data_IF_552515291766
#
_entry.id   IF_552515291766
#
_cell.length_a   1.000
_cell.length_b   1.000
_cell.length_c   1.000
_cell.angle_alpha   90.00
_cell.angle_beta   90.00
_cell.angle_gamma   90.00
#
_symmetry.space_group_name_H-M   'P 1'
#
loop_
_entity.id
_entity.type
_entity.pdbx_description
1 polymer ?
#
# COMPACT_ATOMS: atom_id res chain seq x y z
N UNK A 1 -14.83 6.63 12.03
CA UNK A 1 -15.39 6.54 13.29
C UNK A 1 -14.41 4.87 13.87
N UNK A 2 -14.70 4.43 12.98
CA UNK A 2 -14.43 2.87 13.71
C UNK A 2 -12.85 2.62 13.34
N UNK A 3 -12.21 2.98 12.60
CA UNK A 3 -10.91 3.04 12.40
C UNK A 3 -10.01 3.82 13.31
N UNK A 4 -10.68 4.92 13.64
CA UNK A 4 -9.63 6.15 14.21
C UNK A 4 -9.62 5.24 15.28
N UNK A 5 -11.19 4.57 16.03
CA UNK A 5 -11.31 4.12 17.59
C UNK A 5 -10.10 2.89 17.94
N UNK A 6 -10.02 1.95 16.54
CA UNK A 6 -9.18 0.95 16.52
C UNK A 6 -7.74 1.33 16.37
N UNK A 7 -7.19 2.40 15.69
CA UNK A 7 -6.07 2.54 16.02
C UNK A 7 -5.19 3.60 17.10
N UNK A 8 -6.20 3.73 17.78
CA UNK A 8 -6.17 4.33 19.50
C UNK A 8 -5.92 3.43 20.32
N UNK A 9 -6.71 2.69 20.12
CA UNK A 9 -6.42 1.13 20.82
C UNK A 9 -5.12 0.71 20.74
N UNK A 10 -4.61 0.51 19.43
CA UNK A 10 -3.63 -0.61 18.92
C UNK A 10 -2.16 0.45 19.94
N UNK A 11 -2.16 1.90 19.17
CA UNK A 11 -1.58 2.71 20.04
C UNK A 11 -1.52 2.64 21.76
N UNK A 12 -2.29 2.95 22.17
CA UNK A 12 -2.65 2.35 23.88
C UNK A 12 -2.37 1.34 23.86
N UNK A 13 -2.39 0.31 23.47
CA UNK A 13 -1.79 -0.94 23.86
C UNK A 13 0.09 -1.34 23.67
N UNK A 14 0.13 -0.44 22.60
CA UNK A 14 1.75 -0.13 22.06
C UNK A 14 2.43 0.25 23.26
N UNK A 15 1.85 1.54 24.17
CA UNK A 15 2.11 2.49 24.79
C UNK A 15 2.51 1.54 26.22
N UNK A 16 1.13 0.93 26.34
CA UNK A 16 1.32 0.40 27.64
C UNK A 16 1.98 -1.30 27.50
N UNK A 17 2.72 -1.91 26.51
CA UNK A 17 4.29 -2.76 26.47
C UNK A 17 5.14 -2.18 26.38
N UNK A 18 5.41 -0.61 26.17
CA UNK A 18 6.36 -0.35 26.24
C UNK A 18 6.82 0.45 27.88
N UNK A 19 5.48 0.80 28.41
CA UNK A 19 5.55 0.96 29.75
C UNK A 19 6.10 0.60 31.34
N UNK A 20 6.73 -0.99 30.73
CA UNK A 20 7.13 -1.56 32.18
C UNK A 20 8.53 -1.22 32.41
N UNK A 21 9.72 -0.74 31.83
CA UNK A 21 10.53 0.06 32.30
C UNK A 21 10.43 1.57 32.65
N UNK A 22 11.17 2.06 33.57
CA UNK A 22 11.11 3.95 33.51
C UNK A 22 12.01 4.00 32.29
N UNK A 23 11.65 3.93 31.44
CA UNK A 23 12.53 4.15 30.22
C UNK A 23 12.02 6.17 29.64
N UNK A 24 13.05 6.41 29.64
CA UNK A 24 12.88 8.25 28.95
C UNK A 24 11.95 7.98 27.31
N UNK A 25 10.88 8.36 27.55
CA UNK A 25 10.10 8.79 26.14
C UNK A 25 9.80 10.12 25.70
N UNK A 26 10.59 10.07 24.53
CA UNK A 26 10.35 11.47 23.40
C UNK A 26 8.93 11.36 22.73
N UNK A 27 8.19 12.22 22.78
CA UNK A 27 7.26 12.19 21.70
C UNK A 27 7.21 13.60 21.09
N UNK A 28 7.15 13.47 19.66
CA UNK A 28 6.88 14.23 18.63
C UNK A 28 5.27 14.83 18.21
N UNK A 29 4.64 15.35 17.82
CA UNK A 29 3.80 15.60 17.59
C UNK A 29 3.43 16.49 16.79
N UNK A 30 2.81 16.84 15.51
CA UNK A 30 2.70 17.38 14.07
C UNK A 30 1.31 17.57 13.43
N UNK A 31 0.36 18.42 14.14
CA UNK A 31 -1.02 18.23 13.65
C UNK A 31 -0.39 19.13 12.28
N UNK A 32 -1.38 18.51 11.55
CA UNK A 32 -1.29 19.30 9.85
C UNK A 32 -2.56 19.92 9.36
N UNK A 33 -2.59 20.38 8.41
CA UNK A 33 -4.23 20.61 7.82
C UNK A 33 -3.27 20.70 6.51
N UNK A 34 -4.55 20.14 5.37
CA UNK A 34 -4.31 20.03 3.82
C UNK A 34 -5.41 20.71 3.11
N UNK A 35 -4.90 21.69 2.15
CA UNK A 35 -5.93 22.26 1.42
C UNK A 35 -5.91 21.61 -0.45
N UNK A 36 -6.41 20.89 -1.33
CA UNK A 36 -6.37 20.24 -2.31
C UNK A 36 -7.25 20.68 -2.83
N UNK A 37 -7.07 21.68 -4.46
CA UNK A 37 -7.65 21.81 -5.35
C UNK A 37 -7.60 20.54 -6.37
N UNK A 38 -8.22 20.11 -7.38
CA UNK A 38 -7.97 18.83 -8.75
C UNK A 38 -8.81 18.77 -9.37
N UNK A 39 -8.41 18.56 -10.61
CA UNK A 39 -9.81 18.04 -11.90
C UNK A 39 -9.25 16.78 -12.11
N UNK A 40 -9.93 15.72 -12.32
CA UNK A 40 -10.31 14.64 -12.78
C UNK A 40 -10.94 14.74 -14.53
N UNK A 41 -10.42 14.05 -14.94
CA UNK A 41 -11.22 13.56 -16.33
C UNK A 41 -12.01 13.06 -16.76
N UNK A 42 -12.13 11.67 -15.79
CA UNK A 42 -12.56 11.06 -15.45
C UNK A 42 -13.56 9.95 -14.16
N UNK A 43 -14.14 10.85 -13.45
CA UNK A 43 -14.17 10.76 -12.04
C UNK A 43 -14.67 9.05 -12.11
N UNK A 44 -15.57 8.88 -12.70
CA UNK A 44 -16.68 7.35 -12.97
C UNK A 44 -15.99 6.53 -13.75
N UNK A 45 -14.22 6.47 -14.02
CA UNK A 45 -13.16 5.20 -14.66
C UNK A 45 -14.26 4.96 -15.48
N UNK A 46 -15.45 5.54 -16.30
CA UNK A 46 -15.83 4.59 -17.09
C UNK A 46 -15.88 5.34 -18.33
N UNK A 47 -14.44 6.34 -18.97
CA UNK A 47 -14.32 7.53 -20.20
C UNK A 47 -15.59 8.34 -20.40
N UNK A 48 -16.24 8.97 -19.05
CA UNK A 48 -17.21 9.93 -19.10
C UNK A 48 -17.13 10.68 -17.80
N UNK A 49 -16.99 11.96 -18.14
CA UNK A 49 -17.47 12.53 -16.68
C UNK A 49 -16.00 13.62 -16.00
N UNK A 50 -15.39 14.52 -16.66
CA UNK A 50 -14.57 15.34 -15.98
C UNK A 50 -15.50 16.46 -14.94
N UNK A 51 -14.47 16.70 -13.44
CA UNK A 51 -14.62 17.25 -12.91
C UNK A 51 -13.76 17.98 -12.06
N UNK A 52 -13.97 18.55 -11.16
CA UNK A 52 -13.59 19.74 -10.35
C UNK A 52 -13.56 19.13 -8.85
N UNK A 53 -12.47 19.17 -7.93
CA UNK A 53 -12.85 18.56 -6.65
C UNK A 53 -11.89 19.12 -6.02
N UNK A 54 -12.57 19.75 -4.54
CA UNK A 54 -12.42 20.39 -3.37
C UNK A 54 -12.14 19.84 -2.32
N UNK A 55 -11.09 19.48 -1.75
CA UNK A 55 -10.90 18.67 -0.26
C UNK A 55 -10.21 19.42 0.65
N UNK A 56 -10.67 19.45 2.00
CA UNK A 56 -9.98 19.50 3.09
C UNK A 56 -9.62 18.00 4.07
N UNK A 57 -8.18 18.34 4.40
CA UNK A 57 -7.55 17.07 4.65
C UNK A 57 -6.74 17.54 6.21
N UNK A 58 -7.58 17.50 8.02
CA UNK A 58 -6.98 17.81 8.48
C UNK A 58 -5.80 16.08 9.22
N UNK A 59 -5.02 16.22 9.28
CA UNK A 59 -4.53 14.98 9.96
C UNK A 59 -3.76 15.07 11.36
N UNK A 60 -2.88 14.40 11.70
CA UNK A 60 -1.75 14.00 12.81
C UNK A 60 -0.79 13.24 12.59
N UNK A 61 0.54 13.38 12.70
CA UNK A 61 1.43 12.59 12.77
C UNK A 61 2.15 12.70 14.49
N UNK A 62 2.56 11.45 14.84
CA UNK A 62 2.94 11.23 16.29
C UNK A 62 4.03 10.43 15.78
N UNK A 63 5.40 10.51 16.19
CA UNK A 63 6.35 9.92 16.94
C UNK A 63 7.15 9.47 18.35
N UNK A 64 6.76 8.56 18.56
CA UNK A 64 7.22 8.08 19.78
C UNK A 64 8.25 7.24 19.99
N UNK A 65 9.47 7.87 20.52
CA UNK A 65 11.17 7.44 20.78
C UNK A 65 10.90 6.89 21.90
N UNK A 66 11.60 5.98 22.15
CA UNK A 66 11.81 5.14 23.75
C UNK A 66 13.07 4.59 23.50
N UNK A 67 13.61 3.74 24.56
CA UNK A 67 14.78 3.05 24.78
C UNK A 67 14.84 1.95 24.07
N UNK A 68 16.07 1.12 23.63
CA UNK A 68 16.07 -0.45 23.39
C UNK A 68 15.64 0.14 21.19
N UNK A 69 15.76 1.29 21.00
CA UNK A 69 15.40 1.56 19.76
C UNK A 69 14.15 1.72 19.61
N UNK A 70 13.52 1.56 20.30
CA UNK A 70 11.69 1.67 20.29
C UNK A 70 11.25 3.23 19.59
N UNK A 71 11.04 3.26 18.02
CA UNK A 71 10.10 4.34 17.35
C UNK A 71 8.88 3.70 17.30
N UNK A 72 8.18 4.50 17.50
CA UNK A 72 6.55 3.95 16.95
C UNK A 72 6.18 5.47 16.42
N UNK A 73 5.80 5.44 15.36
CA UNK A 73 5.00 6.02 13.87
C UNK A 73 3.92 6.08 14.04
N UNK A 74 2.70 6.99 13.86
CA UNK A 74 1.69 7.06 13.88
C UNK A 74 1.33 8.06 12.36
N UNK A 75 0.65 7.89 11.74
CA UNK A 75 -0.19 8.98 10.94
C UNK A 75 -1.22 8.99 10.26
N UNK A 76 -2.39 9.88 10.74
CA UNK A 76 -3.64 9.96 10.21
C UNK A 76 -3.93 11.17 9.98
N UNK A 77 -5.19 10.78 8.96
CA UNK A 77 -5.30 11.92 7.75
C UNK A 77 -7.01 11.98 7.81
N UNK A 78 -7.98 12.71 7.84
CA UNK A 78 -9.36 12.69 7.24
C UNK A 78 -9.47 13.79 6.69
N UNK A 79 -10.07 12.52 5.15
CA UNK A 79 -10.59 14.38 4.43
C UNK A 79 -12.36 14.49 4.17
N UNK A 80 -12.65 15.78 4.10
CA UNK A 80 -13.80 15.50 3.11
C UNK A 80 -13.51 16.69 1.96
N UNK A 81 -14.18 15.97 0.89
CA UNK A 81 -13.69 16.44 -0.51
C UNK A 81 -15.35 16.94 -1.29
N UNK A 82 -15.50 17.47 -2.30
CA UNK A 82 -17.05 17.86 -2.35
C UNK A 82 -16.35 17.99 -4.12
N UNK A 83 -17.15 17.17 -4.95
CA UNK A 83 -17.28 17.75 -6.21
C UNK A 83 -17.78 18.62 -6.93
N UNK A 84 -17.36 19.45 -7.96
CA UNK A 84 -17.54 20.81 -8.47
C UNK A 84 -19.49 20.97 -8.76
N UNK A 85 -19.63 19.39 -10.24
CA UNK A 85 -20.84 19.05 -10.31
C UNK A 85 -21.55 17.97 -9.68
N UNK A 86 -21.29 17.16 -8.58
CA UNK A 86 -21.92 15.83 -8.90
C UNK A 86 -23.18 15.28 -8.74
N UNK A 87 -24.58 16.41 -9.35
CA UNK A 87 -25.38 15.54 -9.68
C UNK A 87 -25.36 15.23 -11.38
N UNK A 88 -24.28 15.76 -11.94
CA UNK A 88 -24.02 14.43 -13.10
C UNK A 88 -23.08 13.60 -13.14
N UNK A 89 -22.88 13.14 -11.84
CA UNK A 89 -22.63 11.87 -11.41
C UNK A 89 -23.41 11.44 -10.18
N UNK A 90 -24.82 11.36 -10.10
CA UNK A 90 -25.79 10.76 -9.70
C UNK A 90 -25.37 10.79 -8.60
N UNK A 91 -24.75 11.57 -7.86
CA UNK A 91 -24.72 12.17 -6.44
C UNK A 91 -25.52 13.17 -5.98
N UNK A 92 -26.35 13.34 -4.81
CA UNK A 92 -27.31 14.46 -4.37
C UNK A 92 -26.71 15.68 -4.33
N UNK A 93 -26.78 16.75 -4.91
CA UNK A 93 -25.96 18.03 -5.03
C UNK A 93 -26.18 18.25 -3.30
N UNK A 94 -24.73 18.61 -3.01
CA UNK A 94 -24.32 19.08 -1.83
C UNK A 94 -23.41 17.76 -0.88
N UNK A 95 -23.10 16.79 -1.56
CA UNK A 95 -22.48 15.31 -0.96
C UNK A 95 -21.54 15.93 -1.07
N UNK A 96 -20.99 15.36 0.65
CA UNK A 96 -19.39 15.20 0.75
C UNK A 96 -19.09 14.06 0.93
N UNK A 97 -18.19 13.62 0.12
CA UNK A 97 -16.94 12.78 0.53
C UNK A 97 -16.46 12.25 1.33
N UNK A 98 -16.14 11.29 2.14
CA UNK A 98 -15.26 11.33 3.35
C UNK A 98 -14.03 10.69 2.92
N UNK A 99 -13.00 10.71 3.75
CA UNK A 99 -11.91 9.99 3.20
C UNK A 99 -11.10 10.08 4.19
N UNK A 100 -10.69 8.88 4.65
CA UNK A 100 -9.91 8.72 5.89
C UNK A 100 -8.43 7.73 5.57
N UNK A 101 -7.73 7.78 5.91
CA UNK A 101 -5.95 7.11 6.26
C UNK A 101 -5.19 7.16 7.48
N UNK A 102 -4.75 6.16 7.79
CA UNK A 102 -4.20 5.90 8.90
C UNK A 102 -2.79 5.06 8.85
N UNK A 103 -1.98 5.11 9.37
CA UNK A 103 -0.43 4.04 9.18
C UNK A 103 -0.18 4.10 10.42
N UNK A 104 0.14 3.08 11.10
CA UNK A 104 1.31 2.58 11.82
C UNK A 104 2.41 2.04 11.63
N UNK A 105 3.82 2.43 12.06
CA UNK A 105 5.01 1.78 12.07
C UNK A 105 5.36 1.84 13.27
N UNK A 106 5.80 0.27 13.69
CA UNK A 106 6.62 0.41 15.17
C UNK A 106 7.70 -0.78 15.02
N UNK A 107 8.89 -0.04 15.48
CA UNK A 107 10.73 -0.76 15.04
C UNK A 107 10.77 -0.62 16.82
N UNK A 108 11.43 -1.88 17.08
CA UNK A 108 11.73 -1.75 18.29
C UNK A 108 13.35 -3.50 18.27
N UNK A 109 14.15 -3.10 19.08
CA UNK A 109 14.75 -4.24 19.69
C UNK A 109 14.49 -4.57 21.05
N UNK A 110 13.71 -5.91 20.63
CA UNK A 110 12.91 -6.70 21.81
C UNK A 110 14.53 -7.28 22.26
N UNK A 111 15.62 -7.96 21.70
CA UNK A 111 16.76 -8.13 22.55
C UNK A 111 18.08 -7.78 21.49
N UNK A 112 19.36 -8.05 21.91
CA UNK A 112 20.35 -7.91 21.22
C UNK A 112 20.25 -8.23 20.07
N UNK A 113 19.94 -9.47 20.18
CA UNK A 113 19.44 -10.39 18.96
C UNK A 113 18.35 -10.24 17.75
N UNK A 114 17.06 -9.63 18.24
CA UNK A 114 15.79 -9.77 17.85
C UNK A 114 15.52 -8.20 17.43
N UNK A 115 15.14 -7.83 16.65
CA UNK A 115 14.33 -7.16 15.71
C UNK A 115 13.10 -7.27 15.75
N UNK A 116 11.87 -6.14 15.70
CA UNK A 116 10.40 -6.59 15.41
C UNK A 116 10.26 -5.20 14.59
N UNK A 117 9.60 -5.57 13.33
CA UNK A 117 8.98 -4.39 12.57
C UNK A 117 7.34 -4.71 12.36
N UNK A 118 6.52 -3.53 12.83
CA UNK A 118 5.40 -4.01 12.35
C UNK A 118 4.79 -2.91 11.65
N UNK A 119 3.84 -2.92 10.63
CA UNK A 119 3.44 -1.79 10.51
C UNK A 119 1.87 -1.71 9.93
N UNK A 120 1.37 -1.17 9.95
CA UNK A 120 -0.43 -1.18 9.92
C UNK A 120 -0.77 -0.14 9.05
N UNK A 121 -1.70 0.09 7.94
CA UNK A 121 -2.12 0.94 7.52
C UNK A 121 -3.97 0.56 7.19
N UNK A 122 -4.67 1.46 7.16
CA UNK A 122 -6.09 1.63 6.83
C UNK A 122 -6.36 2.65 5.94
N UNK A 123 -7.25 2.54 5.08
CA UNK A 123 -7.64 3.64 4.20
C UNK A 123 -9.24 3.29 3.64
N UNK A 124 -10.29 4.08 3.80
CA UNK A 124 -11.30 4.37 3.76
C UNK A 124 -11.31 5.52 2.70
N UNK A 125 -12.12 5.32 1.50
CA UNK A 125 -12.28 6.48 0.44
C UNK A 125 -13.48 6.31 -0.26
N UNK A 126 -14.63 7.20 0.31
CA UNK A 126 -15.95 7.24 -1.20
C UNK A 126 -15.69 8.42 -2.39
N UNK A 127 -14.31 8.90 -2.54
CA UNK A 127 -13.80 9.43 -3.33
C UNK A 127 -12.82 8.92 -4.20
N UNK A 128 -13.24 8.54 -5.39
CA UNK A 128 -12.06 7.59 -6.13
C UNK A 128 -10.69 8.74 -6.47
N UNK A 129 -10.45 9.83 -6.76
CA UNK A 129 -9.19 10.60 -5.95
C UNK A 129 -8.27 10.61 -5.06
N UNK A 130 -8.79 9.73 -3.92
CA UNK A 130 -8.03 9.52 -3.00
C UNK A 130 -7.58 7.89 -3.15
N UNK A 131 -7.72 6.78 -3.85
CA UNK A 131 -7.21 5.57 -4.25
C UNK A 131 -6.53 5.41 -5.66
N UNK A 132 -5.54 6.80 -5.64
CA UNK A 132 -4.26 6.15 -7.01
C UNK A 132 -3.67 5.69 -6.30
N UNK A 133 -3.57 4.87 -6.79
CA UNK A 133 -2.27 3.49 -6.42
C UNK A 133 -2.54 2.40 -8.21
N UNK A 134 -0.79 2.64 -8.70
CA UNK A 134 -0.61 1.49 -9.69
C UNK A 134 -0.93 0.21 -9.11
N UNK A 135 -2.14 -0.61 -10.48
CA UNK A 135 -2.94 -1.90 -10.25
C UNK A 135 -3.80 -2.10 -9.50
N UNK A 136 -4.56 -0.86 -8.75
CA UNK A 136 -5.32 -1.41 -8.08
C UNK A 136 -7.05 -0.62 -8.64
N UNK A 137 -7.45 -2.39 -9.64
CA UNK A 137 -8.56 -2.43 -10.16
C UNK A 137 -9.82 -1.48 -9.72
N UNK A 138 -10.44 -0.67 -9.73
CA UNK A 138 -11.18 -0.10 -9.24
C UNK A 138 -12.32 -0.39 -10.38
N UNK A 139 -13.58 -0.70 -9.96
CA UNK A 139 -14.59 -0.85 -10.93
C UNK A 139 -15.17 0.30 -10.98
N UNK A 140 -15.71 0.93 -12.20
CA UNK A 140 -16.58 2.02 -12.62
C UNK A 140 -18.24 2.28 -11.81
N UNK A 141 -18.32 2.76 -11.14
CA UNK A 141 -19.20 3.31 -10.29
C UNK A 141 -18.74 2.75 -8.96
N UNK A 142 -17.98 2.43 -8.32
CA UNK A 142 -17.53 2.43 -6.89
C UNK A 142 -17.36 3.67 -6.21
N UNK A 143 -17.84 3.59 -5.03
CA UNK A 143 -17.83 4.86 -4.70
C UNK A 143 -17.16 4.58 -3.14
N UNK A 144 -17.33 3.53 -2.83
CA UNK A 144 -16.32 2.88 -1.30
C UNK A 144 -15.79 1.84 -1.31
N UNK A 145 -14.49 2.58 -1.11
CA UNK A 145 -13.15 1.53 -0.95
C UNK A 145 -12.47 1.50 0.32
N UNK A 146 -12.63 0.25 1.09
CA UNK A 146 -11.61 0.34 2.21
C UNK A 146 -10.18 -0.68 2.09
N UNK A 147 -9.38 -0.20 2.18
CA UNK A 147 -7.99 -1.01 2.01
C UNK A 147 -7.30 -1.36 3.70
N UNK A 148 -6.86 -2.10 4.20
CA UNK A 148 -6.32 -2.52 5.53
C UNK A 148 -5.47 -3.07 5.04
N UNK A 149 -3.85 -3.13 5.60
CA UNK A 149 -2.98 -3.71 5.67
C UNK A 149 -1.91 -3.99 6.98
N UNK A 150 -1.55 -5.06 7.29
CA UNK A 150 -0.82 -4.96 8.21
C UNK A 150 0.22 -6.51 8.23
N UNK A 151 1.59 -5.57 8.41
CA UNK A 151 2.78 -6.61 8.12
C UNK A 151 3.10 -6.55 9.36
N UNK A 152 3.64 -7.94 9.91
CA UNK A 152 4.63 -7.65 11.17
C UNK A 152 5.87 -8.93 11.01
N UNK A 153 7.14 -8.60 11.17
CA UNK A 153 8.35 -9.34 11.04
C UNK A 153 9.18 -9.21 11.78
N UNK A 154 9.59 -10.19 12.71
CA UNK A 154 10.93 -10.61 13.80
C UNK A 154 11.68 -11.18 13.15
N UNK A 155 13.32 -10.16 12.79
CA UNK A 155 14.68 -10.87 12.50
C UNK A 155 15.13 -10.73 13.89
N UNK A 156 15.90 -12.61 14.24
CA UNK A 156 16.34 -13.25 15.16
C UNK A 156 17.85 -13.54 14.54
N UNK A 157 18.82 -12.81 15.15
CA UNK A 157 19.83 -13.01 14.49
C UNK A 157 20.62 -14.10 15.23
N UNK A 158 20.69 -15.27 14.34
CA UNK A 158 22.03 -16.56 14.75
C UNK A 158 23.06 -16.20 14.91
N UNK A 159 23.75 -15.42 14.33
CA UNK A 159 25.06 -15.66 14.54
C UNK A 159 25.35 -13.71 13.94
N UNK A 160 26.66 -13.84 13.80
CA UNK A 160 27.21 -12.25 12.86
C UNK A 160 27.02 -12.01 11.48
N UNK A 161 26.80 -13.38 11.35
CA UNK A 161 26.64 -13.73 9.26
C UNK A 161 24.99 -14.20 8.72
N UNK A 162 24.49 -14.57 9.95
CA UNK A 162 23.40 -15.31 9.53
C UNK A 162 21.89 -15.21 10.37
N UNK A 163 20.41 -14.80 10.05
CA UNK A 163 19.48 -14.50 10.59
C UNK A 163 18.46 -15.08 9.93
N UNK A 164 17.23 -15.27 11.10
CA UNK A 164 15.87 -15.81 10.63
C UNK A 164 14.76 -14.64 11.14
N UNK A 165 14.59 -14.68 9.93
CA UNK A 165 12.88 -13.75 9.70
C UNK A 165 11.65 -14.37 9.71
N UNK A 166 10.70 -14.18 10.74
CA UNK A 166 9.19 -14.49 10.21
C UNK A 166 8.35 -13.43 11.01
N UNK A 167 6.93 -14.05 10.22
CA UNK A 167 6.35 -12.88 10.33
C UNK A 167 5.31 -13.44 9.71
N UNK A 168 4.22 -12.53 9.63
CA UNK A 168 2.93 -12.13 8.80
C UNK A 168 2.57 -11.01 8.22
N UNK A 169 2.09 -10.98 6.43
CA UNK A 169 1.31 -10.07 6.16
C UNK A 169 -0.41 -10.28 6.09
N UNK A 170 -1.28 -9.52 6.57
CA UNK A 170 -2.46 -9.72 5.89
C UNK A 170 -3.09 -8.15 5.18
N UNK A 171 -3.76 -8.57 4.29
CA UNK A 171 -4.42 -7.16 3.56
C UNK A 171 -6.03 -7.60 3.45
N UNK A 172 -6.58 -6.75 3.78
CA UNK A 172 -8.06 -6.96 4.06
C UNK A 172 -8.64 -5.73 2.29
N UNK A 173 -9.40 -5.91 1.84
CA UNK A 173 -10.34 -5.38 0.53
C UNK A 173 -11.68 -5.39 0.66
N UNK A 174 -12.69 -4.39 0.93
CA UNK A 174 -13.78 -4.53 0.91
C UNK A 174 -14.88 -2.88 -0.05
N UNK A 175 -15.80 -3.63 -0.70
CA UNK A 175 -16.60 -2.37 -1.30
C UNK A 175 -17.71 -1.89 -0.86
N UNK A 176 -18.42 -0.72 -1.19
CA UNK A 176 -19.37 -0.68 -0.97
C UNK A 176 -20.48 -1.76 -0.62
N UNK A 177 -21.63 -1.65 -0.26
CA UNK A 177 -22.84 -2.49 -0.53
C UNK A 177 -23.13 -3.17 -1.85
N UNK A 178 -23.60 -4.18 -1.60
CA UNK A 178 -23.25 -5.04 -3.52
C UNK A 178 -22.66 -5.66 -3.94
N UNK A 179 -21.74 -5.04 -3.88
CA UNK A 179 -20.28 -5.63 -4.60
C UNK A 179 -19.56 -6.90 -4.36
N UNK A 180 -19.23 -7.49 -5.55
CA UNK A 180 -18.50 -9.37 -5.31
C UNK A 180 -16.90 -8.21 -5.25
N UNK A 181 -16.00 -9.63 -4.51
CA UNK A 181 -14.94 -9.04 -4.52
C UNK A 181 -14.14 -8.83 -3.14
N UNK A 182 -14.77 -8.86 -2.02
CA UNK A 182 -14.75 -8.28 -0.66
C UNK A 182 -14.03 -9.72 -0.17
N UNK A 183 -12.71 -9.14 0.57
CA UNK A 183 -11.75 -10.52 0.77
C UNK A 183 -10.81 -9.98 1.46
N UNK A 184 -9.78 -11.17 2.34
CA UNK A 184 -8.80 -10.73 2.86
C UNK A 184 -8.06 -11.83 2.82
N UNK A 185 -6.33 -11.54 2.84
CA UNK A 185 -5.44 -12.43 2.61
C UNK A 185 -4.42 -12.96 3.89
N UNK A 186 -4.17 -13.82 4.49
CA UNK A 186 -3.33 -13.68 5.20
C UNK A 186 -2.11 -14.30 4.74
N UNK A 187 -0.46 -13.57 5.04
CA UNK A 187 0.33 -14.94 4.35
C UNK A 187 1.65 -14.80 5.56
N UNK A 188 1.55 -15.97 6.32
CA UNK A 188 2.61 -16.24 7.03
C UNK A 188 3.82 -16.55 6.14
N UNK A 189 5.14 -16.18 6.76
CA UNK A 189 6.15 -16.40 6.37
C UNK A 189 7.63 -16.54 7.15
N UNK A 190 8.41 -17.29 6.90
CA UNK A 190 9.42 -17.72 7.11
C UNK A 190 10.68 -17.48 6.24
N UNK A 191 12.09 -17.35 6.46
CA UNK A 191 13.00 -16.87 6.31
C UNK A 191 14.42 -17.45 6.65
N UNK A 192 15.10 -17.36 6.04
CA UNK A 192 16.41 -17.63 6.55
C UNK A 192 17.59 -17.14 5.55
N UNK A 193 18.43 -16.26 6.46
CA UNK A 193 19.80 -15.12 5.42
C UNK A 193 20.96 -15.64 5.89
N UNK A 194 21.89 -15.46 5.16
CA UNK A 194 23.01 -15.76 5.52
C UNK A 194 24.21 -14.69 4.63
N UNK A 195 24.62 -13.88 5.06
CA UNK A 195 26.34 -13.06 4.75
C UNK A 195 27.20 -13.69 4.03
N UNK A 196 27.65 -13.84 2.83
CA UNK A 196 28.46 -14.17 2.54
C UNK A 196 29.86 -13.37 2.59
N UNK A 197 29.71 -12.09 2.71
CA UNK A 197 30.40 -10.86 2.84
C UNK A 197 30.02 -9.59 3.21
N UNK A 198 30.65 -8.70 3.24
CA UNK A 198 30.06 -7.50 4.07
C UNK A 198 29.15 -6.53 2.79
N UNK A 199 28.93 -6.72 1.58
CA UNK A 199 28.31 -6.49 0.65
C UNK A 199 27.33 -7.54 0.38
N UNK A 200 26.97 -8.71 0.63
CA UNK A 200 26.05 -9.97 -0.14
C UNK A 200 25.96 -10.46 0.69
N UNK A 201 24.30 -10.74 0.88
CA UNK A 201 23.62 -11.87 1.39
C UNK A 201 22.40 -12.50 0.73
N UNK A 202 22.79 -13.60 1.08
CA UNK A 202 21.39 -14.81 0.54
C UNK A 202 20.43 -14.66 1.63
N UNK A 203 19.23 -14.83 1.00
CA UNK A 203 18.23 -15.64 1.62
C UNK A 203 17.39 -16.44 0.96
N UNK A 204 16.72 -17.39 2.07
CA UNK A 204 15.78 -18.43 0.70
C UNK A 204 14.26 -18.18 2.32
N UNK A 205 13.14 -18.17 1.61
CA UNK A 205 11.92 -18.32 2.02
C UNK A 205 11.01 -19.03 1.68
N UNK A 206 9.55 -19.12 2.53
CA UNK A 206 8.94 -19.64 2.44
C UNK A 206 7.31 -18.88 2.89
N UNK A 207 6.80 -18.72 2.03
CA UNK A 207 5.45 -18.14 2.26
C UNK A 207 4.28 -18.84 1.85
N UNK A 208 3.29 -18.68 3.07
CA UNK A 208 2.05 -19.40 2.37
C UNK A 208 1.13 -17.99 2.54
N UNK A 209 0.14 -18.18 1.59
CA UNK A 209 -0.92 -16.80 1.36
C UNK A 209 -2.55 -17.66 1.66
N UNK A 210 -3.08 -17.46 2.41
CA UNK A 210 -4.51 -17.89 2.73
C UNK A 210 -5.70 -16.83 2.11
N UNK A 211 -6.69 -16.79 0.98
CA UNK A 211 -7.01 -16.00 0.60
C UNK A 211 -8.56 -16.39 0.87
N UNK A 212 -9.28 -15.48 1.18
CA UNK A 212 -10.77 -15.75 2.00
C UNK A 212 -11.66 -15.02 1.27
N UNK A 213 -12.92 -15.23 0.77
CA UNK A 213 -13.71 -14.42 0.46
C UNK A 213 -15.11 -13.60 1.46
N UNK A 214 -15.28 -12.62 1.73
CA UNK A 214 -16.87 -12.58 2.69
C UNK A 214 -17.53 -11.59 1.79
N UNK A 215 -18.92 -12.27 2.56
CA UNK A 215 -19.88 -11.60 1.64
C UNK A 215 -21.19 -13.20 1.48
N UNK A 216 -22.39 -12.25 1.88
CA UNK A 216 -23.43 -13.51 0.92
C UNK A 216 -23.53 -13.74 -0.69
N UNK A 217 -22.40 -12.75 -1.49
CA UNK A 217 -22.00 -13.26 -2.94
C UNK A 217 -21.39 -13.80 -3.02
N UNK A 218 -21.08 -15.38 -3.29
CA UNK A 218 -20.17 -16.14 -3.68
C UNK A 218 -19.61 -15.22 -4.91
N UNK A 219 -17.88 -15.91 -4.73
CA UNK A 219 -17.35 -15.67 -6.20
C UNK A 219 -17.88 -16.29 -7.46
N UNK A 220 -18.19 -15.65 -8.09
CA UNK A 220 -18.80 -16.54 -9.25
C UNK A 220 -18.42 -17.55 -10.00
N UNK A 221 -17.10 -18.08 -9.11
CA UNK A 221 -16.47 -19.52 -9.50
C UNK A 221 -16.55 -20.56 -7.89
N UNK A 222 -17.23 -20.17 -7.03
CA UNK A 222 -17.68 -20.61 -5.91
C UNK A 222 -19.17 -21.13 -6.34
N UNK A 223 -19.66 -22.53 -5.74
CA UNK A 223 -20.98 -23.39 -5.67
C UNK A 223 -21.92 -21.94 -5.32
N UNK A 224 -22.86 -22.29 -5.93
CA UNK A 224 -23.99 -21.46 -5.30
C UNK A 224 -24.67 -21.66 -3.93
N UNK A 225 -24.09 -20.92 -2.80
CA UNK A 225 -24.75 -20.68 -1.54
C UNK A 225 -23.28 -21.61 -1.02
N UNK A 226 -22.30 -21.22 -1.02
CA UNK A 226 -21.05 -21.19 -0.47
C UNK A 226 -20.92 -19.84 0.13
N UNK A 227 -20.61 -20.36 1.94
CA UNK A 227 -20.29 -19.00 2.83
C UNK A 227 -19.13 -18.78 2.65
N UNK A 228 -19.00 -17.23 2.54
CA UNK A 228 -17.87 -16.84 2.94
C UNK A 228 -16.32 -17.93 3.41
N UNK A 229 -15.21 -18.26 3.20
CA UNK A 229 -14.42 -19.15 3.48
C UNK A 229 -13.25 -18.80 2.79
N UNK A 230 -12.07 -19.75 3.34
CA UNK A 230 -10.70 -20.52 2.58
C UNK A 230 -11.28 -20.56 1.09
N UNK A 231 -10.84 -19.66 0.19
CA UNK A 231 -11.03 -20.04 -1.40
C UNK A 231 -10.05 -20.51 -1.95
N UNK A 232 -8.58 -19.81 -1.78
CA UNK A 232 -7.21 -20.59 -2.60
C UNK A 232 -6.46 -20.44 -1.21
N UNK A 233 -5.63 -20.96 -1.74
CA UNK A 233 -3.98 -21.45 -1.10
C UNK A 233 -3.39 -21.29 -1.74
N UNK A 234 -2.05 -20.43 -1.66
CA UNK A 234 -0.68 -20.39 -2.37
C UNK A 234 1.07 -20.55 -1.75
N UNK A 235 1.30 -22.02 -1.85
CA UNK A 235 2.37 -21.92 -0.98
C UNK A 235 3.65 -21.70 -1.95
N UNK A 236 4.63 -20.73 -1.51
CA UNK A 236 5.87 -19.91 -2.62
C UNK A 236 7.04 -20.75 -1.72
N UNK A 237 8.08 -20.89 -2.29
CA UNK A 237 9.71 -20.71 -2.21
C UNK A 237 10.51 -20.21 -2.99
N UNK A 238 11.18 -19.10 -2.09
CA UNK A 238 12.04 -18.10 -2.98
C UNK A 238 13.15 -17.98 -2.60
N UNK A 239 14.08 -17.90 -3.70
CA UNK A 239 15.56 -17.95 -2.56
C UNK A 239 16.27 -16.34 -3.73
N UNK A 240 16.70 -15.51 -2.66
CA UNK A 240 16.95 -14.12 -2.72
C UNK A 240 18.67 -13.91 -2.73
N UNK A 241 19.04 -13.16 -3.57
CA UNK A 241 20.40 -12.23 -3.32
C UNK A 241 20.60 -10.60 -3.34
N UNK A 242 20.86 -10.34 -2.37
CA UNK A 242 21.11 -9.09 -2.15
C UNK A 242 22.02 -8.34 -1.94
N UNK A 243 22.86 -7.47 -3.14
CA UNK A 243 24.18 -7.26 -2.87
C UNK A 243 23.96 -5.54 -2.58
N UNK A 244 24.86 -5.50 -1.94
CA UNK A 244 25.31 -3.48 -2.01
C UNK A 244 26.20 -2.86 -2.82
N UNK A 245 25.55 -1.95 -3.66
CA UNK A 245 26.31 -1.43 -4.72
C UNK A 245 27.54 -0.14 -3.75
N UNK A 246 26.61 0.61 -3.00
CA UNK A 246 26.94 1.38 -2.20
C UNK A 246 26.51 1.45 -1.08
N UNK A 247 27.18 1.98 0.42
CA UNK A 247 26.28 2.24 1.66
C UNK A 247 25.11 3.08 1.84
N UNK A 248 24.67 3.15 0.73
CA UNK A 248 23.32 3.38 0.67
C UNK A 248 22.86 3.18 -0.81
N UNK A 249 23.25 2.16 -1.45
CA UNK A 249 22.09 1.42 -2.60
C UNK A 249 22.56 0.17 -2.57
N UNK A 250 21.63 -0.58 -2.66
CA UNK A 250 21.28 -2.48 -3.17
C UNK A 250 20.47 -2.39 -4.36
N UNK A 251 20.86 -4.06 -4.41
CA UNK A 251 20.38 -4.53 -5.97
C UNK A 251 19.80 -6.10 -5.32
N UNK A 252 18.45 -5.97 -5.11
CA UNK A 252 18.11 -7.50 -4.69
C UNK A 252 17.14 -8.14 -6.02
N UNK A 253 17.47 -9.26 -5.95
CA UNK A 253 17.02 -10.46 -7.15
C UNK A 253 16.54 -11.56 -6.05
N UNK A 254 15.20 -11.91 -6.78
CA UNK A 254 13.97 -13.07 -5.81
C UNK A 254 14.25 -13.61 -6.79
N UNK A 255 14.00 -15.12 -7.18
CA UNK A 255 13.46 -16.05 -7.92
C UNK A 255 13.18 -17.34 -7.14
N UNK A 256 11.77 -17.79 -7.45
CA UNK A 256 11.21 -19.14 -6.81
C UNK A 256 9.90 -19.45 -7.70
N UNK A 257 9.09 -20.48 -6.92
CA UNK A 257 7.56 -20.63 -7.63
C UNK A 257 6.97 -20.72 -6.23
N UNK A 258 4.89 -20.48 -6.86
CA UNK A 258 4.30 -20.56 -6.49
C UNK A 258 3.19 -21.80 -7.11
N UNK A 259 2.41 -22.38 -5.59
CA UNK A 259 1.57 -23.15 -6.30
C UNK A 259 0.33 -23.05 -5.41
N UNK A 260 -0.70 -22.59 -6.00
CA UNK A 260 -1.55 -22.10 -5.78
C UNK A 260 -2.64 -23.53 -5.73
N UNK A 261 -3.66 -23.64 -4.64
CA UNK A 261 -4.63 -25.00 -5.01
C UNK A 261 -5.77 -24.30 -3.97
N UNK A 262 -6.92 -24.58 -4.11
CA UNK A 262 -8.26 -24.28 -3.74
C UNK A 262 -9.28 -24.51 -5.31
N UNK A 263 -10.05 -23.64 -5.40
CA UNK A 263 -10.66 -23.12 -6.55
C UNK A 263 -9.85 -22.99 -7.14
N UNK A 264 -9.03 -22.52 -7.78
CA UNK A 264 -8.29 -22.64 -8.59
C UNK A 264 -6.85 -23.73 -8.30
N UNK A 265 -6.13 -23.87 -9.28
CA UNK A 265 -5.45 -24.97 -9.32
C UNK A 265 -3.99 -24.43 -10.45
N UNK A 266 -2.86 -24.10 -9.75
CA UNK A 266 -2.03 -24.07 -10.95
C UNK A 266 -0.10 -23.70 -10.21
N UNK A 267 0.46 -23.96 -10.82
CA UNK A 267 1.67 -23.75 -10.29
C UNK A 267 2.45 -22.36 -11.29
N UNK A 268 3.23 -21.67 -10.78
CA UNK A 268 3.65 -20.90 -11.42
C UNK A 268 4.98 -20.19 -10.98
N UNK A 269 6.26 -19.54 -12.00
CA UNK A 269 7.04 -19.11 -11.57
C UNK A 269 6.98 -17.61 -10.69
N UNK A 270 7.92 -17.05 -9.43
CA UNK A 270 7.43 -15.74 -9.16
C UNK A 270 9.16 -15.54 -9.52
N UNK A 271 9.09 -14.16 -9.24
CA UNK A 271 10.95 -13.16 -9.97
C UNK A 271 10.34 -11.88 -8.98
N UNK A 272 11.58 -11.57 -8.45
CA UNK A 272 11.57 -10.00 -8.63
C UNK A 272 12.95 -9.58 -8.31
N UNK A 273 13.02 -8.23 -9.32
CA UNK A 273 14.28 -7.50 -9.20
C UNK A 273 14.09 -6.37 -8.99
N UNK A 274 14.60 -6.00 -7.10
CA UNK A 274 14.78 -4.42 -7.06
C UNK A 274 16.05 -3.61 -6.74
N UNK A 275 16.11 -2.22 -7.28
CA UNK A 275 17.53 -1.53 -7.31
C UNK A 275 16.57 -0.53 -5.86
N UNK A 276 17.63 0.17 -5.34
CA UNK A 276 17.39 0.74 -4.13
C UNK A 276 18.19 1.88 -3.84
N UNK A 277 18.07 3.13 -3.63
CA UNK A 277 19.21 4.19 -3.25
C UNK A 277 18.28 4.85 -2.73
N UNK A 278 19.14 5.03 -1.43
CA UNK A 278 18.91 6.34 -0.28
C UNK A 278 19.99 6.92 -0.19
N UNK A 279 19.99 8.44 -0.37
CA UNK A 279 20.58 9.11 0.04
C UNK A 279 19.81 10.28 0.92
N UNK A 280 20.30 11.15 1.33
CA UNK A 280 19.69 12.54 2.18
C UNK A 280 18.62 12.94 1.42
N UNK A 281 19.12 13.27 0.13
CA UNK A 281 18.39 14.29 -1.00
C UNK A 281 18.33 13.59 -2.09
N UNK A 282 17.99 12.28 -2.11
CA UNK A 282 17.29 11.18 -3.47
C UNK A 282 17.47 10.47 -3.16
N UNK A 283 16.18 9.85 -3.30
CA UNK A 283 15.43 8.63 -3.35
C UNK A 283 15.06 8.09 -4.25
N UNK A 284 15.94 6.73 -5.15
CA UNK A 284 15.66 6.39 -6.36
C UNK A 284 15.40 4.59 -6.23
N UNK A 285 13.78 4.16 -6.66
CA UNK A 285 13.67 2.64 -6.81
C UNK A 285 13.56 2.01 -7.77
N UNK A 286 13.98 1.36 -8.63
CA UNK A 286 13.36 0.42 -9.47
C UNK A 286 13.20 -0.73 -9.51
N UNK A 287 11.80 -1.14 -9.81
CA UNK A 287 11.32 -2.70 -9.00
C UNK A 287 10.66 -3.54 -10.56
N UNK A 288 11.14 -4.48 -10.54
CA UNK A 288 10.52 -5.42 -11.57
C UNK A 288 10.21 -6.78 -10.69
N UNK A 289 8.57 -7.63 -10.86
CA UNK A 289 7.96 -8.17 -9.97
C UNK A 289 7.19 -9.25 -11.02
N UNK A 290 7.50 -10.45 -10.70
CA UNK A 290 5.93 -11.58 -11.48
C UNK A 290 5.71 -12.01 -9.84
N UNK A 291 4.65 -11.47 -9.48
CA UNK A 291 4.00 -12.70 -8.08
C UNK A 291 2.50 -12.31 -8.31
N UNK A 292 2.18 -13.06 -6.65
CA UNK A 292 1.25 -13.29 -6.46
C UNK A 292 0.71 -12.56 -6.36
N UNK A 293 -0.64 -11.54 -6.05
CA UNK A 293 -1.21 -10.51 -5.66
C UNK A 293 -2.91 -10.84 -5.04
N UNK A 294 -3.33 -10.29 -4.41
CA UNK A 294 -4.86 -10.31 -3.91
C UNK A 294 -5.58 -9.56 -5.14
N UNK A 295 -6.66 -9.68 -5.54
CA UNK A 295 -7.43 -9.23 -6.35
C UNK A 295 -8.27 -8.83 -5.97
N UNK A 296 -8.86 -7.38 -6.06
CA UNK A 296 -9.98 -6.77 -5.50
C UNK A 296 -11.56 -6.96 -6.32
N UNK A 297 -11.11 -8.07 -7.49
CA UNK A 297 -12.53 -8.53 -8.07
C UNK A 297 -13.11 -9.87 -7.70
N UNK A 298 -11.74 -10.57 -7.29
CA UNK A 298 -12.15 -12.22 -7.22
C UNK A 298 -12.15 -12.80 -5.42
N UNK A 299 -11.61 -11.52 -4.94
CA UNK A 299 -10.74 -12.06 -3.67
C UNK A 299 -9.66 -13.01 -3.90
N UNK A 300 -9.46 -13.56 -5.10
CA UNK A 300 -8.47 -14.90 -4.81
C UNK A 300 -7.61 -14.61 -5.28
N UNK A 301 -6.28 -14.76 -5.86
CA UNK A 301 -5.22 -14.82 -6.58
C UNK A 301 -4.93 -14.49 -7.84
N UNK A 302 -4.44 -13.17 -7.72
CA UNK A 302 -4.36 -12.67 -9.34
C UNK A 302 -2.79 -12.92 -9.38
N UNK A 303 -2.02 -12.73 -10.92
CA UNK A 303 -0.83 -12.77 -11.23
C UNK A 303 -0.61 -11.73 -11.49
N UNK A 304 0.37 -10.54 -10.97
CA UNK A 304 1.06 -9.80 -11.26
C UNK A 304 2.49 -9.70 -12.04
N UNK A 305 2.06 -8.89 -12.99
CA UNK A 305 3.33 -8.65 -13.73
C UNK A 305 3.49 -7.05 -13.76
N UNK A 306 4.45 -6.57 -12.51
CA UNK A 306 4.52 -4.75 -12.66
C UNK A 306 6.20 -4.53 -13.14
N UNK A 307 6.36 -3.54 -13.95
CA UNK A 307 7.55 -2.89 -13.86
C UNK A 307 7.38 -1.41 -13.31
N UNK A 308 8.14 -0.52 -12.45
CA UNK A 308 8.26 0.30 -11.89
C UNK A 308 9.21 1.28 -11.26
N UNK A 309 9.82 2.50 -11.36
CA UNK A 309 10.53 3.40 -11.22
C UNK A 309 10.04 4.43 -10.46
N UNK A 310 10.47 4.87 -9.40
CA UNK A 310 10.82 6.01 -8.62
C UNK A 310 11.20 6.78 -7.96
N UNK A 311 11.57 8.30 -8.71
CA UNK A 311 12.61 8.58 -8.02
C UNK A 311 11.78 10.24 -7.27
N UNK A 312 13.03 10.33 -6.03
CA UNK A 312 12.03 11.32 -5.31
C UNK A 312 13.79 12.37 -4.88
N UNK A 313 13.30 13.50 -4.99
CA UNK A 313 14.65 14.55 -4.85
C UNK A 313 14.42 15.41 -4.21
N UNK A 314 15.10 15.64 -2.90
CA UNK A 314 14.85 16.74 -1.63
C UNK A 314 15.63 17.76 -2.07
N UNK A 315 15.56 19.15 -2.37
CA UNK A 315 16.35 20.35 -2.30
C UNK A 315 15.86 21.10 -1.12
N UNK A 316 16.39 22.28 -0.75
CA UNK A 316 16.42 23.40 0.23
C UNK A 316 14.89 23.64 0.40
N UNK A 317 14.60 24.13 -0.42
CA UNK A 317 13.30 24.71 -0.89
C UNK A 317 12.31 24.55 -2.10
N UNK A 318 12.30 23.00 -2.41
CA UNK A 318 12.12 22.37 -3.28
C UNK A 318 11.69 20.63 -3.14
N UNK A 319 10.85 20.23 -3.70
CA UNK A 319 10.84 18.52 -4.18
C UNK A 319 10.17 18.38 -4.80
N UNK A 320 10.90 17.28 -5.76
CA UNK A 320 10.56 16.53 -7.06
C UNK A 320 9.92 15.28 -7.07
N UNK A 321 9.07 14.66 -6.91
CA UNK A 321 8.48 13.36 -7.34
C UNK A 321 8.22 12.75 -8.60
N UNK A 322 8.96 11.40 -9.02
CA UNK A 322 8.18 10.84 -10.26
C UNK A 322 8.19 9.77 -9.98
N UNK A 323 7.13 8.91 -10.40
CA UNK A 323 6.82 7.90 -10.29
C UNK A 323 6.25 6.80 -11.89
N UNK A 324 6.93 6.13 -12.55
CA UNK A 324 6.07 5.36 -13.64
C UNK A 324 6.05 4.27 -13.24
N UNK A 325 5.15 3.10 -14.35
CA UNK A 325 4.87 1.99 -14.13
C UNK A 325 3.93 1.62 -15.45
N UNK A 326 4.42 0.26 -15.75
CA UNK A 326 3.46 -0.91 -16.34
C UNK A 326 3.09 -1.51 -15.45
N UNK A 327 1.91 -2.06 -15.88
CA UNK A 327 1.49 -3.26 -15.24
C UNK A 327 0.53 -4.44 -15.71
N UNK A 328 0.40 -5.50 -15.45
CA UNK A 328 -0.29 -6.61 -15.90
C UNK A 328 -0.86 -7.86 -15.17
N UNK A 329 -2.27 -7.84 -14.90
CA UNK A 329 -2.89 -8.53 -13.70
C UNK A 329 -3.49 -9.40 -14.19
N UNK A 330 -3.50 -10.60 -14.26
CA UNK A 330 -4.11 -12.09 -14.65
C UNK A 330 -4.55 -12.87 -14.06
N UNK A 331 -5.64 -13.79 -14.59
CA UNK A 331 -6.31 -14.53 -13.20
C UNK A 331 -5.25 -15.95 -13.09
N UNK A 332 -4.70 -16.56 -12.02
CA UNK A 332 -4.01 -17.71 -12.38
C UNK A 332 -4.66 -18.65 -12.69
N UNK A 333 -5.82 -19.05 -12.67
CA UNK A 333 -6.42 -20.49 -13.28
C UNK A 333 -6.53 -19.99 -14.72
N UNK A 334 -7.03 -18.82 -15.47
CA UNK A 334 -6.39 -18.40 -16.71
C UNK A 334 -7.90 -18.51 -17.45
N UNK A 335 -8.68 -19.25 -16.16
CA UNK A 335 -10.41 -19.65 -17.17
C UNK A 335 -11.24 -18.60 -17.27
N UNK A 336 -10.79 -16.87 -16.56
CA UNK A 336 -11.96 -16.15 -16.96
C UNK A 336 -10.27 -14.83 -17.34
N UNK A 337 -10.61 -14.59 -18.70
CA UNK A 337 -9.98 -13.38 -19.10
C UNK A 337 -9.88 -12.00 -18.10
N UNK A 338 -10.07 -12.49 -16.42
CA UNK A 338 -9.75 -11.00 -16.06
C UNK A 338 -8.47 -10.46 -15.58
N UNK A 339 -8.01 -10.39 -17.25
CA UNK A 339 -6.88 -9.75 -17.21
C UNK A 339 -6.57 -7.76 -17.18
N UNK A 340 -6.19 -7.22 -16.89
CA UNK A 340 -5.82 -5.80 -17.16
C UNK A 340 -4.67 -5.57 -16.97
N UNK A 341 -4.01 -4.75 -18.65
CA UNK A 341 -2.65 -4.49 -19.16
C UNK A 341 -3.26 -2.84 -18.89
N UNK A 342 -1.72 -1.97 -17.92
CA UNK A 342 -2.18 -0.85 -17.84
C UNK A 342 -0.94 -0.54 -17.40
N UNK A 343 -0.73 1.50 -17.55
CA UNK A 343 0.53 2.22 -17.24
C UNK A 343 0.09 3.12 -16.31
N UNK A 344 1.09 3.94 -15.48
CA UNK A 344 0.85 5.07 -15.15
C UNK A 344 1.94 5.52 -14.69
N UNK A 345 1.63 7.24 -14.82
CA UNK A 345 2.57 8.07 -13.86
C UNK A 345 2.16 9.08 -12.61
N UNK A 346 2.89 9.35 -12.06
CA UNK A 346 2.97 10.62 -11.18
C UNK A 346 4.07 11.29 -11.11
N UNK A 347 3.73 12.81 -11.41
CA UNK A 347 4.98 13.42 -11.05
C UNK A 347 4.08 14.57 -10.41
N UNK A 348 4.94 15.05 -9.18
CA UNK A 348 4.75 16.14 -8.33
C UNK A 348 6.00 17.15 -7.88
N UNK A 349 5.61 18.31 -7.80
CA UNK A 349 6.42 19.28 -7.59
C UNK A 349 6.04 20.29 -6.45
N UNK A 350 6.92 20.00 -5.41
CA UNK A 350 6.58 20.68 -4.08
C UNK A 350 7.92 21.84 -3.93
N UNK A 351 6.76 22.93 -3.19
CA UNK A 351 7.84 24.42 -2.86
C UNK A 351 7.45 24.44 -1.44
N UNK A 352 8.21 24.40 -0.73
CA UNK A 352 8.01 25.18 0.50
C UNK A 352 8.80 26.69 1.10
N UNK A 353 7.53 27.12 1.12
CA UNK A 353 7.67 28.55 1.56
C UNK A 353 8.35 29.05 3.16
N UNK A 354 8.16 28.31 4.13
CA UNK A 354 8.47 28.26 5.19
C UNK A 354 8.31 26.69 5.96
N UNK A 355 9.06 26.58 6.63
CA UNK A 355 9.43 25.20 7.67
C UNK A 355 7.91 24.93 7.70
N UNK A 356 7.07 24.96 8.17
CA UNK A 356 5.77 24.41 8.37
C UNK A 356 4.74 24.42 6.91
N UNK A 357 4.80 25.41 5.78
CA UNK A 357 3.49 25.60 4.62
C UNK A 357 4.60 25.06 3.63
N UNK A 358 3.81 24.04 2.98
CA UNK A 358 4.28 23.59 1.76
C UNK A 358 3.16 23.37 0.66
N UNK A 359 3.44 23.99 -0.49
CA UNK A 359 2.75 24.08 -1.74
C UNK A 359 2.92 22.60 -2.74
N UNK A 360 2.36 22.12 -3.41
CA UNK A 360 2.26 20.52 -3.95
C UNK A 360 1.28 20.63 -5.12
N UNK A 361 2.18 20.73 -6.57
CA UNK A 361 1.33 20.23 -7.51
C UNK A 361 2.08 19.21 -7.80
N UNK A 362 0.96 17.92 -8.33
CA UNK A 362 1.29 16.85 -8.89
C UNK A 362 -0.03 16.91 -9.75
N UNK A 363 0.52 15.77 -11.02
CA UNK A 363 -0.51 15.10 -12.20
C UNK A 363 -0.09 14.01 -12.06
N UNK A 364 -0.85 13.07 -12.72
CA UNK A 364 -1.33 11.55 -12.32
C UNK A 364 -1.67 11.09 -13.68
N UNK A 365 -1.37 10.22 -14.36
CA UNK A 365 -1.95 9.93 -15.15
C UNK A 365 -2.14 8.18 -14.67
N UNK A 366 -2.92 7.63 -15.22
CA UNK A 366 -3.12 5.73 -15.19
C UNK A 366 -3.98 5.36 -16.33
N UNK A 367 -4.00 4.73 -17.32
CA UNK A 367 -4.47 3.70 -18.45
C UNK A 367 -4.79 2.72 -18.38
N UNK A 368 -5.82 2.19 -18.34
CA UNK A 368 -5.96 0.81 -18.91
C UNK A 368 -6.44 0.37 -20.06
N UNK A 369 -5.62 -0.42 -20.77
CA UNK A 369 -5.50 -1.03 -22.28
C UNK A 369 -6.34 -2.04 -22.51
N UNK A 370 -6.30 -2.84 -21.68
CA UNK A 370 -7.42 -4.10 -22.15
C UNK A 370 -7.88 -4.45 -20.58
N UNK A 371 -9.01 -4.23 -20.06
CA UNK A 371 -9.93 -4.43 -19.17
C UNK A 371 -11.36 -5.24 -19.12
N UNK A 372 -10.92 -6.28 -19.51
CA UNK A 372 -12.08 -7.29 -19.98
C UNK A 372 -13.55 -7.22 -18.56
N UNK A 373 -13.15 -6.68 -17.92
CA UNK A 373 -14.26 -6.35 -17.32
C UNK A 373 -15.13 -4.92 -17.57
N UNK A 374 -14.75 -4.28 -18.11
CA UNK A 374 -15.07 -2.82 -18.92
C UNK A 374 -14.87 -2.81 -20.24
N UNK A 375 -15.97 -2.74 -21.12
CA UNK A 375 -15.86 -2.71 -22.39
C UNK A 375 -15.40 -1.44 -23.16
N UNK A 376 -14.69 -0.57 -22.49
CA UNK A 376 -14.81 0.26 -22.77
C UNK A 376 -12.51 0.98 -21.95
N UNK A 377 -11.72 1.43 -22.78
CA UNK A 377 -10.21 1.50 -22.24
C UNK A 377 -10.41 2.82 -20.99
N UNK A 378 -10.24 2.40 -19.93
CA UNK A 378 -10.10 3.48 -19.32
C UNK A 378 -8.88 4.37 -19.06
N UNK A 379 -8.77 5.45 -18.70
CA UNK A 379 -7.96 6.47 -19.16
C UNK A 379 -8.03 7.82 -18.06
N UNK A 380 -7.43 7.81 -17.46
CA UNK A 380 -7.44 8.90 -16.16
C UNK A 380 -6.61 9.99 -16.28
N UNK A 381 -6.46 11.12 -16.08
CA UNK A 381 -5.96 12.08 -15.56
C UNK A 381 -6.70 13.40 -14.75
N UNK A 382 -5.14 13.01 -13.66
CA UNK A 382 -5.47 13.97 -12.60
C UNK A 382 -4.51 14.72 -12.00
N UNK A 383 -5.08 16.38 -11.97
CA UNK A 383 -4.31 17.33 -11.68
C UNK A 383 -4.68 17.98 -10.20
N UNK A 384 -3.60 18.09 -9.17
CA UNK A 384 -4.13 18.36 -8.25
C UNK A 384 -2.93 19.35 -7.37
N UNK A 385 -3.66 20.45 -7.02
CA UNK A 385 -2.76 21.44 -6.12
C UNK A 385 -2.95 21.34 -5.03
N UNK A 386 -1.50 21.32 -3.94
CA UNK A 386 -2.29 20.87 -2.38
C UNK A 386 -1.00 22.12 -1.70
N UNK A 387 -1.80 22.47 -0.94
CA UNK A 387 -1.31 23.46 0.26
C UNK A 387 -1.27 22.76 1.89
N UNK A 388 -0.15 22.97 2.20
CA UNK A 388 0.19 21.69 3.08
C UNK A 388 0.61 22.79 4.12
N UNK A 389 0.18 22.62 5.43
CA UNK A 389 0.56 23.57 7.10
C UNK A 389 0.57 22.10 7.97
N UNK A 390 1.76 22.38 8.10
CA UNK A 390 2.43 21.11 9.43
C UNK A 390 3.60 21.74 10.49
N UNK A 391 3.17 21.26 11.40
CA UNK A 391 3.67 22.19 12.74
C UNK A 391 4.12 21.73 13.89
N UNK A 392 5.55 21.22 13.75
CA UNK A 392 6.18 20.38 14.79
C UNK A 392 6.23 21.06 16.41
N UNK A 393 5.58 19.84 17.30
CA UNK A 393 5.91 20.15 18.80
C UNK A 393 6.55 18.82 19.26
N UNK A 394 7.47 19.45 20.30
CA UNK A 394 8.05 18.67 21.09
C UNK A 394 7.33 18.36 22.25
N UNK A 395 7.33 17.31 23.24
CA UNK A 395 7.55 16.98 24.54
C UNK A 395 8.26 15.98 25.15
#
# INVERSE_FOLDING_TARGET
>A
MAATKLALRVVFAALLLAGGASAKVYVEWRPRISFLAGYNDNVLLNGSGADGVGQAVPGIKLDVFGDHALHVALDCQAGVSRLAHPESFGFSSGAFAANETCSLGTRAHLSPRDKLDVRASATYAQDPFAIAGFGLLLRPGQNDVFVARLSGEIQHALSGHSEIDYGADAQALAFGAGDRGNGYMVAPHLGYAWKTSARSKWDVGVREQLFFGVGADPNPRAPAGAPGGLLDQAHSLQLGYTYALAPWSSLTVRAGGAMVTGLNQAAMPTARFTIESYTPSVALSFTVAHDLMIGPISAGPLVGDVAEVALIREWEYLSGRVRLGVYRNADVSRATDLGALGYGGEAALGWKFTRDLRLEFAALRDARLNDVTVANQVDRNVFQLRLTWEKARFE
#
